data_IF_552530214631
#
_entry.id   IF_552530214631
#
_cell.length_a   1.000
_cell.length_b   1.000
_cell.length_c   1.000
_cell.angle_alpha   90.00
_cell.angle_beta   90.00
_cell.angle_gamma   90.00
#
_symmetry.space_group_name_H-M   'P 1'
#
loop_
_entity.id
_entity.type
_entity.pdbx_description
1 polymer ?
#
# COMPACT_ATOMS: atom_id res chain seq x y z
N UNK A 1 -40.83 11.57 36.93
CA UNK A 1 -40.35 12.60 36.35
C UNK A 1 -38.96 12.32 35.93
N UNK A 2 -38.69 11.28 34.89
CA UNK A 2 -37.04 10.65 34.93
C UNK A 2 -37.07 9.99 33.72
N UNK A 3 -37.83 9.26 32.98
CA UNK A 3 -38.29 8.51 31.88
C UNK A 3 -38.17 9.11 30.68
N UNK A 4 -38.81 10.43 30.89
CA UNK A 4 -39.49 11.42 29.58
C UNK A 4 -37.84 12.35 29.25
N UNK A 5 -37.03 12.47 30.26
CA UNK A 5 -36.19 13.39 29.66
C UNK A 5 -34.92 12.36 28.96
N UNK A 6 -35.15 11.21 29.67
CA UNK A 6 -33.53 10.30 28.61
C UNK A 6 -33.71 10.08 26.90
N UNK A 7 -34.58 9.59 27.25
CA UNK A 7 -35.15 9.61 25.48
C UNK A 7 -35.74 10.92 24.45
N UNK A 8 -35.65 11.98 25.10
CA UNK A 8 -35.51 13.62 24.46
C UNK A 8 -33.60 14.25 23.87
N UNK A 9 -32.91 13.38 24.99
CA UNK A 9 -31.83 13.73 25.31
C UNK A 9 -30.75 12.54 24.19
N UNK A 10 -31.41 11.50 24.15
CA UNK A 10 -31.26 9.81 23.21
C UNK A 10 -31.33 10.47 21.94
N UNK A 11 -32.30 10.82 21.34
CA UNK A 11 -32.71 11.32 20.39
C UNK A 11 -32.38 12.32 19.45
N UNK A 12 -31.95 13.44 20.40
CA UNK A 12 -31.14 14.96 19.82
C UNK A 12 -29.85 14.32 19.39
N UNK A 13 -29.17 13.27 19.94
CA UNK A 13 -27.61 12.35 20.01
C UNK A 13 -27.57 11.58 18.43
N UNK A 14 -29.03 10.87 18.34
CA UNK A 14 -28.68 9.92 17.23
C UNK A 14 -28.85 10.88 16.02
N UNK A 15 -29.49 11.65 16.26
CA UNK A 15 -29.64 12.81 14.56
C UNK A 15 -28.86 13.72 14.52
N UNK A 16 -28.12 14.03 15.82
CA UNK A 16 -26.56 14.86 15.30
C UNK A 16 -25.70 14.38 14.69
N UNK A 17 -25.39 12.58 14.89
CA UNK A 17 -24.47 11.51 14.53
C UNK A 17 -24.91 11.74 12.99
N UNK A 18 -25.64 11.40 12.80
CA UNK A 18 -26.31 10.86 11.39
C UNK A 18 -26.40 12.13 10.23
N UNK A 19 -26.70 13.13 10.48
CA UNK A 19 -26.28 14.37 9.70
C UNK A 19 -25.36 14.69 9.73
N UNK A 20 -24.24 14.44 10.85
CA UNK A 20 -22.27 14.64 10.30
C UNK A 20 -22.10 13.56 9.31
N UNK A 21 -22.12 12.32 9.49
CA UNK A 21 -22.26 11.27 8.64
C UNK A 21 -22.34 11.51 7.15
N UNK A 22 -23.79 11.93 7.19
CA UNK A 22 -24.21 12.34 5.81
C UNK A 22 -23.27 13.84 5.02
N UNK A 23 -23.06 14.93 5.72
CA UNK A 23 -22.20 15.92 5.22
C UNK A 23 -21.14 15.28 4.98
N UNK A 24 -20.37 14.42 5.85
CA UNK A 24 -19.02 13.94 5.62
C UNK A 24 -19.08 12.99 4.24
N UNK A 25 -20.30 12.18 3.94
CA UNK A 25 -20.16 11.60 2.83
C UNK A 25 -20.15 12.61 1.47
N UNK A 26 -21.10 13.25 1.35
CA UNK A 26 -21.24 14.50 0.49
C UNK A 26 -20.01 15.41 0.45
N UNK A 27 -19.54 15.68 1.38
CA UNK A 27 -18.34 16.14 1.43
C UNK A 27 -16.95 15.34 0.57
N UNK A 28 -16.92 14.44 1.11
CA UNK A 28 -16.23 13.02 0.69
C UNK A 28 -16.48 13.17 -1.12
N UNK A 29 -17.67 12.89 -1.15
CA UNK A 29 -17.98 12.63 -2.80
C UNK A 29 -17.83 13.52 -3.77
N UNK A 30 -17.67 14.76 -3.18
CA UNK A 30 -17.52 15.94 -3.52
C UNK A 30 -15.93 16.62 -4.13
N UNK A 31 -15.03 15.94 -3.03
CA UNK A 31 -13.69 15.79 -3.33
C UNK A 31 -13.38 14.54 -4.04
N UNK A 32 -14.13 13.53 -4.53
CA UNK A 32 -13.92 12.31 -5.66
C UNK A 32 -14.54 13.36 -6.74
N UNK A 33 -15.26 13.72 -6.88
CA UNK A 33 -15.58 14.35 -8.07
C UNK A 33 -14.40 15.10 -8.46
N UNK A 34 -13.86 15.87 -8.06
CA UNK A 34 -13.10 17.01 -8.19
C UNK A 34 -11.82 16.17 -8.29
N UNK A 35 -11.11 15.48 -7.65
CA UNK A 35 -10.45 14.24 -8.18
C UNK A 35 -10.32 13.35 -9.48
N UNK A 36 -11.54 13.09 -9.90
CA UNK A 36 -11.96 12.75 -10.91
C UNK A 36 -11.70 13.85 -12.33
N UNK A 37 -12.50 14.76 -11.79
CA UNK A 37 -11.88 15.88 -13.33
C UNK A 37 -10.48 16.77 -13.27
N UNK A 38 -9.96 16.36 -11.86
CA UNK A 38 -8.63 16.77 -12.22
C UNK A 38 -7.16 16.04 -12.49
N UNK A 39 -7.94 15.01 -12.50
CA UNK A 39 -6.76 13.46 -12.82
C UNK A 39 -7.59 12.55 -14.21
N UNK A 40 -8.02 13.19 -15.19
CA UNK A 40 -8.58 12.12 -16.48
C UNK A 40 -7.83 10.99 -16.73
N UNK A 41 -6.71 11.07 -16.69
CA UNK A 41 -5.45 10.32 -16.90
C UNK A 41 -5.63 8.72 -15.74
N UNK A 42 -6.26 8.91 -14.83
CA UNK A 42 -6.90 7.66 -13.52
C UNK A 42 -7.94 6.94 -14.17
N UNK A 43 -9.05 7.69 -15.21
CA UNK A 43 -10.12 6.96 -15.44
C UNK A 43 -10.04 6.64 -16.88
N UNK A 44 -9.02 6.44 -17.62
CA UNK A 44 -8.50 5.87 -19.44
C UNK A 44 -7.42 5.04 -19.25
N UNK A 45 -7.38 3.86 -18.18
CA UNK A 45 -6.78 2.82 -18.83
C UNK A 45 -7.43 2.13 -19.58
N UNK A 46 -8.12 2.50 -20.92
CA UNK A 46 -8.31 1.54 -21.60
C UNK A 46 -7.64 1.89 -22.79
N UNK A 47 -7.15 0.45 -22.70
CA UNK A 47 -6.15 -0.07 -24.17
C UNK A 47 -7.01 -0.06 -25.33
N UNK A 48 -7.17 1.05 -26.57
CA UNK A 48 -7.29 0.92 -27.55
C UNK A 48 -6.74 1.54 -28.64
N UNK A 49 -5.79 0.56 -29.47
CA UNK A 49 -5.21 0.83 -30.58
C UNK A 49 -5.27 2.57 -31.14
N UNK A 50 -3.67 2.77 -31.47
CA UNK A 50 -3.65 3.97 -31.91
C UNK A 50 -3.75 3.71 -33.56
N UNK A 51 -4.25 4.36 -34.51
CA UNK A 51 -4.61 4.43 -36.01
C UNK A 51 -3.90 5.62 -36.53
N UNK A 52 -2.79 5.87 -37.27
CA UNK A 52 -2.61 7.17 -38.25
C UNK A 52 -1.83 7.88 -37.65
N UNK A 53 -0.90 8.63 -37.54
CA UNK A 53 0.16 9.24 -38.29
C UNK A 53 -0.64 10.73 -38.04
N UNK A 54 0.91 12.40 -38.30
CA UNK A 54 1.93 12.24 -38.61
C UNK A 54 2.80 13.09 -37.71
N UNK A 55 3.92 12.54 -37.90
CA UNK A 55 4.99 13.95 -37.75
C UNK A 55 5.64 14.54 -36.06
N UNK A 56 6.19 13.66 -35.77
CA UNK A 56 7.34 14.75 -34.67
C UNK A 56 8.11 13.55 -34.73
N UNK A 57 9.26 14.07 -35.06
CA UNK A 57 10.85 12.98 -34.92
C UNK A 57 11.42 11.63 -34.48
N UNK A 58 11.67 11.32 -35.83
CA UNK A 58 12.11 9.81 -35.84
C UNK A 58 13.31 9.80 -34.87
N UNK A 59 12.85 10.08 -33.66
CA UNK A 59 14.52 8.96 -32.52
C UNK A 59 14.49 7.91 -33.09
N UNK A 60 14.76 7.36 -33.64
CA UNK A 60 15.21 5.36 -33.78
C UNK A 60 15.62 5.38 -32.66
N UNK A 61 14.68 4.73 -31.70
CA UNK A 61 14.57 4.33 -30.27
C UNK A 61 15.54 2.76 -30.61
N UNK A 62 16.76 2.19 -30.54
CA UNK A 62 16.96 1.16 -31.58
C UNK A 62 15.73 -0.02 -30.71
N UNK A 63 15.88 -0.96 -31.75
CA UNK A 63 14.19 -1.79 -31.84
C UNK A 63 15.13 -3.04 -30.76
N UNK A 64 15.98 -2.86 -29.80
CA UNK A 64 16.53 -3.71 -29.17
C UNK A 64 16.73 -3.14 -27.59
N UNK A 65 15.59 -2.53 -27.27
CA UNK A 65 15.07 -2.59 -26.19
C UNK A 65 13.62 -3.79 -26.33
N UNK A 66 14.08 -5.10 -26.02
CA UNK A 66 13.07 -6.04 -26.16
C UNK A 66 12.29 -5.76 -24.87
N UNK A 67 11.03 -5.94 -25.63
CA UNK A 67 10.45 -5.32 -24.08
C UNK A 67 10.47 -6.18 -23.01
N UNK A 68 10.36 -6.03 -21.36
CA UNK A 68 11.44 -6.68 -20.93
C UNK A 68 10.81 -7.68 -20.35
N UNK A 69 11.00 -9.21 -20.26
CA UNK A 69 10.52 -10.09 -20.54
C UNK A 69 9.59 -10.15 -19.55
N UNK A 70 8.46 -10.31 -19.55
CA UNK A 70 7.28 -10.07 -19.17
C UNK A 70 7.54 -11.48 -17.61
N UNK A 71 7.23 -10.76 -16.90
CA UNK A 71 7.45 -11.46 -15.59
C UNK A 71 6.45 -12.27 -15.35
N UNK A 72 6.73 -13.51 -15.51
CA UNK A 72 5.79 -14.77 -15.43
C UNK A 72 5.78 -14.73 -13.75
N UNK A 73 4.29 -15.16 -13.46
CA UNK A 73 3.50 -15.58 -11.86
C UNK A 73 4.36 -16.61 -11.65
N UNK A 74 5.27 -17.20 -12.37
CA UNK A 74 5.55 -18.55 -11.63
C UNK A 74 7.16 -17.94 -11.43
N UNK A 75 7.70 -16.87 -11.58
CA UNK A 75 9.07 -16.41 -10.95
C UNK A 75 9.29 -16.12 -9.67
N UNK A 76 10.43 -16.25 -9.11
CA UNK A 76 10.66 -16.17 -7.94
C UNK A 76 11.09 -15.01 -7.08
N UNK A 77 10.03 -14.41 -6.27
CA UNK A 77 10.47 -12.63 -6.02
C UNK A 77 10.52 -12.10 -4.33
N UNK A 78 11.79 -12.28 -4.06
CA UNK A 78 12.73 -11.71 -3.38
C UNK A 78 12.15 -9.95 -3.14
N UNK A 79 11.30 -9.74 -1.87
CA UNK A 79 11.21 -8.46 -1.47
C UNK A 79 12.32 -8.15 -0.19
N UNK A 80 12.70 -7.17 -0.55
CA UNK A 80 13.97 -6.18 0.63
C UNK A 80 13.62 -5.28 1.18
N UNK A 81 13.05 -5.19 2.19
CA UNK A 81 13.15 -3.61 3.34
C UNK A 81 13.58 -3.47 3.79
N UNK A 82 14.35 -2.60 3.86
CA UNK A 82 15.36 -1.85 4.49
C UNK A 82 14.67 -0.65 5.39
N UNK A 83 15.05 -0.96 6.86
CA UNK A 83 14.26 -0.16 8.37
C UNK A 83 15.11 0.44 8.64
N UNK A 84 15.23 1.62 8.91
CA UNK A 84 15.87 2.48 9.90
C UNK A 84 14.90 3.82 10.62
N UNK A 85 14.67 3.08 12.21
CA UNK A 85 13.33 4.00 12.87
C UNK A 85 12.12 3.72 12.28
N UNK A 86 11.13 2.48 11.72
CA UNK A 86 10.39 2.64 11.33
C UNK A 86 9.01 1.54 12.07
N UNK A 87 9.72 1.87 13.47
CA UNK A 87 8.60 1.21 14.36
C UNK A 87 7.17 1.75 14.10
N UNK A 88 6.54 2.73 14.00
CA UNK A 88 5.39 3.27 13.56
C UNK A 88 4.80 2.04 12.35
N UNK A 89 5.51 1.80 11.15
CA UNK A 89 5.11 1.23 9.68
C UNK A 89 5.83 -0.16 9.21
N UNK A 90 6.26 -0.79 10.23
CA UNK A 90 7.06 -2.00 9.66
C UNK A 90 5.95 -2.72 9.84
N UNK A 91 5.38 -3.16 10.61
CA UNK A 91 4.50 -4.40 11.23
C UNK A 91 3.03 -4.47 9.89
N UNK A 92 2.72 -3.41 9.35
CA UNK A 92 2.27 -3.29 8.54
C UNK A 92 2.81 -3.46 6.95
N UNK A 93 3.55 -3.29 6.80
CA UNK A 93 4.22 -3.32 5.73
C UNK A 93 4.73 -4.56 5.78
N UNK A 94 5.49 -5.12 6.68
CA UNK A 94 5.78 -7.09 6.34
C UNK A 94 4.48 -7.47 6.33
N UNK A 95 3.40 -7.99 6.93
CA UNK A 95 1.77 -7.50 6.98
C UNK A 95 1.61 -7.77 5.59
N UNK A 96 1.40 -6.80 4.78
CA UNK A 96 0.74 -6.35 3.94
C UNK A 96 1.83 -6.95 2.59
N UNK A 97 3.13 -7.19 2.77
CA UNK A 97 4.04 -8.24 1.68
C UNK A 97 3.26 -9.80 2.15
N UNK A 98 3.63 -10.33 2.99
CA UNK A 98 3.04 -11.61 2.93
C UNK A 98 1.61 -11.78 2.77
N UNK A 99 1.13 -11.36 2.80
CA UNK A 99 -0.68 -11.09 2.55
C UNK A 99 -0.89 -10.72 1.26
N UNK A 100 0.18 -10.24 -0.07
CA UNK A 100 -0.26 -10.42 -1.37
C UNK A 100 -0.66 -11.48 -2.05
N UNK A 101 -1.57 -11.59 -3.01
CA UNK A 101 -2.49 -12.57 -3.35
C UNK A 101 -1.42 -12.78 -5.00
N UNK A 102 -0.61 -12.15 -5.21
CA UNK A 102 -0.05 -11.99 -6.56
C UNK A 102 1.14 -12.97 -7.00
N UNK A 103 1.53 -13.52 -5.88
CA UNK A 103 2.65 -14.93 -5.69
C UNK A 103 2.23 -15.84 -4.84
N UNK A 104 2.56 -16.91 -5.54
CA UNK A 104 2.55 -18.27 -4.77
C UNK A 104 3.36 -18.38 -3.78
N UNK A 105 2.99 -18.76 -2.50
CA UNK A 105 3.60 -18.70 -1.14
C UNK A 105 4.54 -19.33 -1.14
N UNK A 106 5.43 -20.30 -1.97
CA UNK A 106 6.42 -20.95 -2.27
C UNK A 106 7.90 -19.99 -2.90
N UNK A 107 7.01 -18.74 -3.91
CA UNK A 107 7.67 -17.78 -4.90
C UNK A 107 7.86 -16.96 -4.38
N UNK A 108 7.53 -16.21 -3.16
CA UNK A 108 7.79 -15.45 -2.45
C UNK A 108 8.47 -15.54 -1.34
N UNK A 109 9.86 -14.68 -1.24
CA UNK A 109 10.83 -14.49 0.14
C UNK A 109 10.58 -13.37 0.20
N UNK A 110 10.47 -12.53 1.83
CA UNK A 110 10.35 -11.30 2.82
C UNK A 110 11.98 -11.09 3.44
N UNK A 111 12.52 -10.23 2.79
CA UNK A 111 14.06 -9.81 4.16
C UNK A 111 13.94 -8.50 4.92
N UNK A 112 13.64 -7.96 6.04
CA UNK A 112 13.93 -7.06 6.59
C UNK A 112 15.29 -6.71 6.98
N UNK A 113 15.70 -5.65 6.08
CA UNK A 113 17.39 -5.36 6.73
C UNK A 113 17.22 -4.36 7.77
N UNK A 114 17.44 -4.30 9.33
CA UNK A 114 17.55 -3.01 10.18
C UNK A 114 18.77 -2.60 10.10
N UNK A 115 18.86 -1.48 9.74
CA UNK A 115 19.89 -0.56 9.74
C UNK A 115 20.12 0.39 11.26
N UNK A 116 20.70 -0.77 11.99
CA UNK A 116 20.51 -0.61 13.47
C UNK A 116 19.41 0.62 14.60
N UNK A 117 18.16 0.37 14.16
CA UNK A 117 17.15 1.66 14.48
C UNK A 117 17.80 1.26 16.13
N UNK A 118 16.77 2.46 16.63
CA UNK A 118 16.65 2.50 18.30
C UNK A 118 16.04 2.81 18.88
N UNK A 119 14.17 2.82 17.80
CA UNK A 119 12.78 3.20 17.90
C UNK A 119 12.14 1.36 18.92
N UNK A 120 12.77 0.57 18.50
CA UNK A 120 11.82 -0.75 18.88
C UNK A 120 11.69 -1.22 17.26
N UNK A 121 12.47 -1.00 15.75
CA UNK A 121 11.87 -1.47 14.99
C UNK A 121 12.32 -2.89 14.82
N UNK A 122 13.45 -3.14 14.95
CA UNK A 122 14.38 -4.76 14.99
C UNK A 122 13.37 -6.01 15.70
N UNK A 123 13.37 -5.23 16.68
CA UNK A 123 12.05 -5.97 18.07
C UNK A 123 11.08 -6.35 17.69
N UNK A 124 9.92 -4.95 16.72
CA UNK A 124 8.67 -5.68 16.17
C UNK A 124 8.75 -6.58 15.36
N UNK A 125 9.71 -7.03 14.53
CA UNK A 125 10.51 -7.64 13.06
C UNK A 125 10.66 -8.94 13.81
N UNK A 126 11.37 -9.23 14.81
CA UNK A 126 11.10 -10.50 15.66
C UNK A 126 10.28 -10.74 16.48
N UNK A 127 9.31 -10.14 16.94
CA UNK A 127 8.12 -10.97 17.14
C UNK A 127 7.14 -11.15 16.52
N UNK A 128 7.34 -10.34 15.25
CA UNK A 128 6.27 -10.79 13.78
C UNK A 128 6.94 -12.28 13.51
N UNK A 129 8.36 -12.51 13.52
CA UNK A 129 8.99 -13.67 12.98
C UNK A 129 8.01 -14.86 14.16
N UNK A 130 8.11 -14.32 15.52
CA UNK A 130 7.57 -15.34 16.23
C UNK A 130 5.92 -15.74 16.24
N UNK A 131 5.50 -14.76 16.21
CA UNK A 131 3.97 -14.79 16.31
C UNK A 131 3.52 -15.38 14.81
N UNK A 132 3.72 -14.79 13.58
CA UNK A 132 3.59 -15.46 12.40
C UNK A 132 4.00 -16.79 12.24
N UNK A 133 5.34 -17.28 12.51
CA UNK A 133 5.73 -18.49 11.64
C UNK A 133 5.91 -19.07 10.50
N UNK A 134 6.25 -17.51 9.96
CA UNK A 134 5.90 -17.58 8.37
C UNK A 134 7.35 -18.04 7.66
N UNK A 135 7.59 -18.90 7.14
CA UNK A 135 9.32 -19.84 6.69
C UNK A 135 9.51 -18.27 5.65
N UNK A 136 8.77 -17.72 4.96
CA UNK A 136 8.99 -16.58 4.06
C UNK A 136 9.56 -15.23 4.60
N UNK A 137 9.28 -15.14 6.21
CA UNK A 137 9.94 -13.82 6.38
C UNK A 137 11.48 -13.81 7.39
N UNK A 138 12.35 -13.44 6.72
CA UNK A 138 13.70 -13.72 7.22
C UNK A 138 14.36 -12.07 7.58
N UNK A 139 14.97 -11.74 9.10
CA UNK A 139 16.12 -10.31 9.41
C UNK A 139 16.81 -10.17 9.17
N UNK A 140 17.32 -9.33 9.14
CA UNK A 140 18.62 -9.34 9.06
C UNK A 140 19.04 -8.02 9.85
N UNK A 141 20.13 -8.23 10.59
CA UNK A 141 20.47 -6.64 11.66
C UNK A 141 21.54 -6.55 10.99
N UNK A 142 21.76 -4.88 10.47
CA UNK A 142 22.42 -4.09 10.59
C UNK A 142 24.18 -4.44 11.11
N UNK A 143 25.40 -4.78 10.33
CA UNK A 143 26.47 -4.80 11.49
C UNK A 143 27.13 -2.81 11.64
N UNK A 144 27.84 -2.50 12.55
CA UNK A 144 28.34 -1.30 12.56
C UNK A 144 29.43 -0.91 11.01
N UNK A 145 29.03 0.61 11.09
CA UNK A 145 29.04 1.23 9.78
C UNK A 145 31.03 0.92 9.89
N UNK A 146 31.96 0.69 8.98
CA UNK A 146 33.41 0.76 9.06
C UNK A 146 33.65 2.54 9.48
N UNK A 147 34.66 2.44 10.09
CA UNK A 147 35.06 4.01 10.43
C UNK A 147 35.49 4.69 9.21
#
# INVERSE_FOLDING_TARGET
MTIRFLIETFVICLDGCLLFALLAIVVYWQKLKRVAAEAPQLISFSGKAATGSEGLLNLEVPRSLEEPARWSLDDKVSVIIPAYNEAENIEDCVRSVLQSSDWARDRLEVWVVDDQSTDGTLEIVQALQATLADSRLSVLAGAPRPA
#
